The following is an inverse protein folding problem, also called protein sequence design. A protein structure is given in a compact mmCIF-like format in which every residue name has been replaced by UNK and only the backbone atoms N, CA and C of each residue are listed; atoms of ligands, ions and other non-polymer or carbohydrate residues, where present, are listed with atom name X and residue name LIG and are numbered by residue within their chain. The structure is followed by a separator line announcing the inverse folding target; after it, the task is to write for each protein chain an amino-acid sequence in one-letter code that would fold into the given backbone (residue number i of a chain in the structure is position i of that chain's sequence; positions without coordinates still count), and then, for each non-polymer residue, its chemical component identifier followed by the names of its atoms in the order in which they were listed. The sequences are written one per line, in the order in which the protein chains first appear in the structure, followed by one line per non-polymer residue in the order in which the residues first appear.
data_IF_369972693341
#
_entry.id   IF_369972693341
#
_cell.length_a   1.000
_cell.length_b   1.000
_cell.length_c   1.000
_cell.angle_alpha   90.00
_cell.angle_beta   90.00
_cell.angle_gamma   90.00
#
_symmetry.space_group_name_H-M   'P 1'
#
loop_
_entity.id
_entity.type
_entity.pdbx_description
1 polymer ?
#
# COMPACT_ATOMS: atom_id res chain seq x y z
N UNK A 1 3.67 4.70 -17.38
CA UNK A 1 2.64 3.83 -18.17
C UNK A 1 1.29 4.44 -17.92
N UNK A 2 0.78 5.34 -19.11
CA UNK A 2 -0.10 5.72 -18.69
C UNK A 2 -1.54 4.81 -19.50
N UNK A 3 -3.18 4.87 -18.62
CA UNK A 3 -4.14 4.11 -19.07
C UNK A 3 -5.13 4.91 -19.83
N UNK A 4 -5.24 4.38 -21.24
CA UNK A 4 -6.12 4.89 -22.34
C UNK A 4 -8.08 5.06 -21.52
N UNK A 5 -8.30 6.17 -20.93
CA UNK A 5 -9.54 6.29 -20.32
C UNK A 5 -10.55 7.52 -21.09
N UNK A 6 -11.97 7.53 -21.00
CA UNK A 6 -12.71 8.41 -21.30
C UNK A 6 -12.70 9.75 -20.23
N UNK A 7 -12.49 10.83 -20.80
CA UNK A 7 -12.77 11.94 -19.32
C UNK A 7 -14.06 11.87 -18.67
N UNK A 8 -15.30 11.46 -19.04
CA UNK A 8 -16.36 11.41 -18.15
C UNK A 8 -16.47 9.79 -17.43
N UNK A 9 -15.87 8.70 -17.65
CA UNK A 9 -15.08 7.80 -16.94
C UNK A 9 -14.42 8.16 -15.94
N UNK A 10 -13.29 8.72 -16.36
CA UNK A 10 -12.54 9.56 -15.18
C UNK A 10 -12.87 10.25 -14.02
N UNK A 11 -13.83 11.05 -14.42
CA UNK A 11 -14.53 12.11 -13.79
C UNK A 11 -15.65 11.25 -12.31
N UNK A 12 -15.89 9.95 -13.20
CA UNK A 12 -17.38 9.54 -12.41
C UNK A 12 -16.87 8.40 -11.58
N UNK A 13 -15.18 7.69 -11.47
CA UNK A 13 -14.74 7.09 -10.44
C UNK A 13 -14.60 7.32 -9.39
N UNK A 14 -15.34 6.45 -8.46
CA UNK A 14 -14.63 6.96 -6.63
C UNK A 14 -13.11 7.01 -6.91
N UNK A 15 -12.52 7.24 -5.36
CA UNK A 15 -11.30 7.95 -5.36
C UNK A 15 -10.80 6.50 -5.23
N UNK A 16 -11.46 5.49 -4.54
CA UNK A 16 -10.61 4.38 -4.18
C UNK A 16 -10.43 3.42 -6.00
N UNK A 17 -11.29 3.35 -6.76
CA UNK A 17 -11.53 2.87 -7.95
C UNK A 17 -10.42 3.54 -8.47
N UNK A 18 -10.39 4.40 -9.00
CA UNK A 18 -9.57 5.51 -9.49
C UNK A 18 -7.87 5.55 -9.03
N UNK A 19 -7.51 4.95 -7.93
CA UNK A 19 -6.41 4.73 -8.04
C UNK A 19 -6.03 3.30 -8.03
N UNK A 20 -6.92 2.63 -8.30
CA UNK A 20 -6.36 1.00 -8.63
C UNK A 20 -6.63 0.80 -10.37
N UNK A 21 -8.07 1.58 -10.89
CA UNK A 21 -7.45 1.83 -12.41
C UNK A 21 -6.32 2.47 -13.01
N UNK A 22 -5.81 3.73 -12.60
CA UNK A 22 -4.43 4.15 -13.00
C UNK A 22 -3.47 3.15 -12.85
N UNK A 23 -3.39 1.95 -12.05
CA UNK A 23 -2.08 0.92 -11.98
C UNK A 23 -2.65 -0.42 -12.14
N UNK A 24 -3.68 -0.49 -12.63
CA UNK A 24 -4.03 -2.19 -13.16
C UNK A 24 -2.96 -1.88 -13.92
N UNK A 25 -2.90 -1.49 -15.31
CA UNK A 25 -1.74 -1.96 -16.18
C UNK A 25 -0.31 -2.28 -16.05
N UNK A 26 0.12 -1.73 -14.44
CA UNK A 26 1.27 -2.25 -13.99
C UNK A 26 1.13 -3.50 -13.31
N UNK A 27 0.37 -3.85 -12.40
CA UNK A 27 -0.29 -4.91 -11.39
C UNK A 27 -0.60 -6.00 -12.81
N UNK A 28 -0.76 -6.13 -13.94
CA UNK A 28 -0.79 -6.94 -14.99
C UNK A 28 0.22 -7.31 -15.25
N UNK A 29 1.46 -6.81 -15.14
CA UNK A 29 2.71 -6.96 -15.76
C UNK A 29 3.75 -7.00 -14.39
N UNK A 30 3.50 -7.39 -13.08
CA UNK A 30 3.95 -7.90 -11.92
C UNK A 30 3.65 -8.77 -11.12
N UNK A 31 2.48 -9.29 -11.15
CA UNK A 31 1.51 -9.86 -10.53
C UNK A 31 2.10 -11.39 -10.76
N UNK A 32 2.65 -11.80 -10.05
CA UNK A 32 3.00 -13.63 -9.88
C UNK A 32 4.43 -13.55 -11.10
N UNK A 33 5.37 -12.40 -10.98
CA UNK A 33 6.41 -12.45 -11.75
C UNK A 33 7.51 -12.50 -10.95
N UNK A 34 8.44 -12.72 -11.04
CA UNK A 34 10.30 -12.96 -10.83
C UNK A 34 9.90 -11.33 -9.79
N UNK A 35 11.21 -10.92 -8.73
CA UNK A 35 11.63 -9.97 -8.31
C UNK A 35 12.34 -8.90 -9.41
N UNK A 36 12.83 -9.61 -10.55
CA UNK A 36 13.48 -8.25 -11.41
C UNK A 36 13.07 -8.00 -12.00
N UNK A 37 11.79 -8.91 -12.60
CA UNK A 37 10.56 -7.90 -13.49
C UNK A 37 9.72 -7.34 -12.72
N UNK A 38 9.29 -7.44 -11.75
CA UNK A 38 8.54 -6.32 -11.04
C UNK A 38 9.47 -5.12 -10.67
N UNK A 39 11.01 -5.18 -10.44
CA UNK A 39 12.01 -4.53 -10.23
C UNK A 39 11.74 -3.30 -11.59
N UNK A 40 12.06 -4.25 -12.91
CA UNK A 40 12.03 -3.85 -13.91
C UNK A 40 10.42 -2.43 -14.29
N UNK A 41 9.58 -3.34 -14.23
CA UNK A 41 8.28 -2.48 -14.34
C UNK A 41 8.04 -1.40 -13.24
N UNK A 42 8.38 -1.52 -12.44
CA UNK A 42 8.23 -0.14 -11.55
C UNK A 42 9.38 1.19 -11.84
N UNK A 43 10.85 0.53 -12.27
CA UNK A 43 11.66 1.66 -12.41
C UNK A 43 11.09 2.23 -13.65
N UNK A 44 9.88 1.50 -14.56
CA UNK A 44 9.36 2.54 -15.22
C UNK A 44 8.01 2.87 -14.89
N UNK A 45 7.78 3.67 -14.16
CA UNK A 45 7.20 4.41 -13.24
C UNK A 45 7.87 5.80 -13.40
N UNK A 46 6.70 6.48 -13.48
CA UNK A 46 6.86 7.98 -12.86
C UNK A 46 6.94 8.58 -11.23
N UNK A 47 7.31 8.99 -10.70
CA UNK A 47 7.01 9.39 -9.50
C UNK A 47 5.83 9.40 -8.69
N UNK A 48 4.81 10.20 -9.09
CA UNK A 48 3.14 9.72 -8.59
C UNK A 48 3.00 8.21 -8.78
N UNK A 49 3.35 7.56 -10.16
CA UNK A 49 2.90 6.33 -10.52
C UNK A 49 3.58 5.42 -9.33
N UNK A 50 4.88 5.44 -8.95
CA UNK A 50 5.49 4.63 -8.15
C UNK A 50 5.21 4.90 -7.06
N UNK A 51 4.75 6.29 -6.42
CA UNK A 51 3.98 6.38 -4.98
C UNK A 51 2.61 5.32 -4.81
N UNK A 52 2.45 5.89 -5.79
CA UNK A 52 0.38 5.05 -6.11
C UNK A 52 0.73 3.12 -5.78
N UNK A 53 1.63 3.16 -7.17
CA UNK A 53 1.56 1.24 -7.06
C UNK A 53 2.31 0.83 -5.52
N UNK A 54 3.25 1.88 -4.81
CA UNK A 54 3.66 0.97 -3.56
C UNK A 54 2.51 1.00 -2.55
N UNK A 55 1.65 2.13 -2.72
CA UNK A 55 0.66 2.67 -1.71
C UNK A 55 -0.19 1.37 -2.14
N UNK A 56 -1.03 1.04 -3.26
CA UNK A 56 -1.93 0.08 -3.99
C UNK A 56 -1.12 -1.14 -3.59
N UNK A 57 -0.20 -1.79 -3.40
CA UNK A 57 0.55 -3.07 -3.38
C UNK A 57 0.68 -3.32 -1.14
N UNK A 58 0.45 -2.49 -0.41
CA UNK A 58 0.49 -2.60 0.80
C UNK A 58 -1.07 -2.62 1.45
N UNK A 59 -2.19 -1.80 0.37
CA UNK A 59 -3.34 -1.41 0.70
C UNK A 59 -4.24 -2.88 0.09
N UNK A 60 -3.84 -2.95 -1.01
CA UNK A 60 -4.66 -4.54 -1.47
C UNK A 60 -4.52 -5.71 -1.04
N UNK A 61 -3.51 -5.94 -0.44
CA UNK A 61 -3.00 -6.99 0.59
C UNK A 61 -3.43 -7.44 2.01
N UNK A 62 -3.62 -5.34 2.16
CA UNK A 62 -3.76 -5.72 3.79
C UNK A 62 -5.15 -5.12 4.19
N UNK A 63 -5.87 -5.00 3.38
CA UNK A 63 -7.27 -4.34 3.71
C UNK A 63 -8.24 -4.90 4.61
N UNK A 64 -8.52 -6.59 4.23
CA UNK A 64 -9.77 -7.53 4.51
C UNK A 64 -9.49 -7.71 6.06
N UNK A 65 -8.44 -8.32 6.32
CA UNK A 65 -8.48 -8.39 7.66
C UNK A 65 -7.33 -7.87 8.75
N UNK A 66 -6.93 -8.08 10.03
CA UNK A 66 -6.45 -7.66 11.30
C UNK A 66 -5.09 -8.98 10.52
N UNK A 67 -5.65 -10.44 10.43
CA UNK A 67 -4.36 -11.00 10.08
C UNK A 67 -3.43 -10.77 8.70
N UNK A 68 -4.42 -10.48 7.66
CA UNK A 68 -3.70 -9.81 6.42
C UNK A 68 -3.15 -8.88 7.12
N UNK A 69 -3.39 -7.69 7.55
CA UNK A 69 -2.69 -6.22 7.79
C UNK A 69 -1.34 -6.81 8.28
N UNK A 70 -1.25 -7.69 9.47
CA UNK A 70 -0.30 -8.09 10.19
C UNK A 70 0.30 -8.73 9.30
N UNK A 71 0.32 -9.88 8.41
CA UNK A 71 1.07 -10.61 7.55
C UNK A 71 1.57 -10.12 6.64
N UNK A 72 0.90 -8.87 5.93
CA UNK A 72 1.55 -8.51 4.63
C UNK A 72 2.61 -7.13 5.36
N UNK A 73 2.08 -6.64 6.56
CA UNK A 73 2.96 -5.64 6.70
C UNK A 73 4.32 -6.43 7.10
N UNK A 74 4.17 -7.70 8.01
CA UNK A 74 5.46 -8.64 7.98
C UNK A 74 6.40 -8.71 6.52
N UNK A 75 5.37 -9.56 5.48
CA UNK A 75 6.11 -9.46 4.79
C UNK A 75 7.04 -7.75 3.82
N UNK A 76 6.40 -7.00 3.68
CA UNK A 76 6.82 -5.95 2.75
C UNK A 76 8.09 -5.33 3.96
N UNK A 77 7.87 -5.31 5.47
CA UNK A 77 9.38 -5.12 6.31
C UNK A 77 10.35 -6.23 6.25
N UNK A 78 10.00 -7.49 5.92
CA UNK A 78 10.98 -8.58 5.12
C UNK A 78 11.85 -8.23 3.97
N UNK A 79 11.44 -7.24 3.00
CA UNK A 79 11.66 -7.47 1.82
C UNK A 79 12.49 -5.85 1.47
N UNK A 80 13.87 -6.12 1.80
CA UNK A 80 14.38 -4.66 1.54
C UNK A 80 14.38 -3.79 0.31
N UNK A 81 14.04 -2.47 1.20
CA UNK A 81 13.36 -1.14 0.62
C UNK A 81 11.93 -0.94 0.41
N UNK A 82 11.03 -2.57 0.92
CA UNK A 82 9.81 -2.38 0.41
C UNK A 82 9.00 -1.19 0.93
N UNK A 83 8.74 -1.92 2.12
CA UNK A 83 8.36 -1.05 3.31
C UNK A 83 8.79 0.84 3.51
N UNK A 84 9.74 0.80 3.14
CA UNK A 84 10.44 2.67 2.65
C UNK A 84 9.57 3.24 1.75
N UNK A 85 9.30 2.09 0.69
CA UNK A 85 8.83 2.52 -0.96
C UNK A 85 7.18 3.17 -0.27
N UNK A 86 6.61 2.49 0.61
CA UNK A 86 5.05 2.58 0.86
C UNK A 86 5.71 3.93 1.99
N UNK A 87 5.97 4.15 2.72
CA UNK A 87 6.10 5.32 3.75
C UNK A 87 6.48 6.56 3.13
N UNK A 88 7.38 6.36 1.97
CA UNK A 88 7.71 7.60 1.07
C UNK A 88 6.21 7.96 -0.35
N UNK A 89 5.75 6.46 -0.75
CA UNK A 89 4.50 7.07 -1.55
C UNK A 89 3.37 7.75 -0.33
N UNK A 90 3.53 7.08 0.79
CA UNK A 90 2.10 8.15 1.76
C UNK A 90 2.52 9.55 1.68
N UNK A 91 3.89 9.21 2.20
CA UNK A 91 4.61 11.36 2.34
C UNK A 91 4.52 11.72 0.89
N UNK A 92 4.24 11.14 -0.20
CA UNK A 92 4.39 11.82 -1.49
C UNK A 92 2.92 12.67 -1.50
N UNK A 93 1.78 11.77 -1.30
CA UNK A 93 0.83 12.28 -1.22
C UNK A 93 0.22 13.07 -0.18
N UNK A 94 1.36 13.60 0.88
CA UNK A 94 1.04 14.09 1.97
C UNK A 94 0.05 13.80 3.32
N UNK A 95 0.18 12.31 3.30
CA UNK A 95 -0.90 11.62 4.20
C UNK A 95 -0.19 11.57 5.88
N UNK A 96 -0.15 12.49 6.12
CA UNK A 96 0.94 12.02 7.39
C UNK A 96 0.25 11.33 8.46
N UNK A 97 -1.08 11.16 8.41
CA UNK A 97 -1.48 10.46 9.67
C UNK A 97 -1.89 8.88 9.05
N UNK A 98 -1.65 8.31 8.07
CA UNK A 98 -1.27 7.13 7.34
C UNK A 98 -0.15 6.88 7.37
N UNK A 99 1.32 7.99 7.24
CA UNK A 99 2.41 7.56 7.17
C UNK A 99 2.61 7.06 9.09
N UNK A 100 2.28 8.19 10.22
CA UNK A 100 2.36 8.00 11.33
C UNK A 100 1.97 6.22 12.09
N UNK A 101 0.34 6.19 11.25
CA UNK A 101 0.16 5.16 11.61
C UNK A 101 1.13 3.74 11.03
N UNK A 102 1.66 4.01 9.69
CA UNK A 102 2.72 2.61 9.24
C UNK A 102 3.95 2.65 10.25
N UNK A 103 4.84 4.04 10.41
CA UNK A 103 5.64 4.17 11.16
C UNK A 103 5.18 3.14 13.38
N UNK A 104 4.27 3.83 12.70
CA UNK A 104 3.50 2.71 14.54
C UNK A 104 3.65 1.64 14.32
N UNK A 105 3.28 0.87 13.28
CA UNK A 105 3.18 -0.14 12.72
C UNK A 105 4.17 -1.07 12.97
N UNK A 106 5.09 -0.71 12.43
CA UNK A 106 6.59 -1.24 12.15
C UNK A 106 7.46 -0.96 13.65
N UNK A 107 7.01 0.48 14.33
CA UNK A 107 7.89 0.41 15.61
C UNK A 107 7.13 -0.72 16.63
N UNK A 108 5.85 -0.96 16.96
CA UNK A 108 5.21 -2.02 17.86
C UNK A 108 5.39 -3.48 17.03
N UNK A 109 5.40 -3.49 16.08
CA UNK A 109 5.81 -4.86 15.43
C UNK A 109 7.72 -5.05 15.73
N UNK A 110 8.32 -4.54 15.54
CA UNK A 110 9.89 -4.46 15.79
C UNK A 110 10.14 -4.72 17.11
N UNK A 111 9.42 -3.87 18.33
CA UNK A 111 9.58 -3.87 19.22
C UNK A 111 9.25 -5.43 19.74
N UNK A 112 8.13 -5.90 19.88
CA UNK A 112 7.72 -7.64 19.88
C UNK A 112 8.76 -8.03 19.67
N UNK A 113 8.72 -8.31 18.11
CA UNK A 113 9.48 -9.42 17.45
C UNK A 113 11.11 -9.25 17.76
N UNK A 114 12.06 -7.72 18.42
CA UNK A 114 13.14 -8.52 19.37
C UNK A 114 13.36 -8.79 20.39
N UNK A 115 11.84 -9.29 21.18
CA UNK A 115 11.33 -9.08 22.41
C UNK A 115 11.85 -10.99 22.64
N UNK A 116 11.09 -11.53 21.79
CA UNK A 116 10.58 -12.66 21.58
C UNK A 116 11.91 -13.46 20.76
N UNK A 117 12.89 -12.85 20.04
CA UNK A 117 14.00 -13.24 18.77
C UNK A 117 13.40 -13.41 17.55
N UNK A 118 12.09 -13.28 17.10
CA UNK A 118 11.65 -13.20 15.79
C UNK A 118 12.11 -11.99 14.79
N UNK A 119 12.55 -13.05 13.88
CA UNK A 119 12.48 -12.49 12.69
C UNK A 119 10.72 -11.67 11.45
N UNK A 120 10.75 -11.25 10.78
CA UNK A 120 10.08 -10.53 9.86
C UNK A 120 9.63 -11.92 9.12
N UNK A 121 10.18 -12.51 8.62
CA UNK A 121 9.67 -13.99 7.65
C UNK A 121 8.79 -14.90 8.35
N UNK A 122 9.16 -14.79 10.29
CA UNK A 122 8.50 -15.92 10.96
C UNK A 122 6.92 -15.28 10.59
N UNK A 123 6.52 -14.54 10.40
CA UNK A 123 4.96 -13.95 10.48
C UNK A 123 4.35 -15.15 9.99
N UNK A 124 3.35 -15.51 10.42
CA UNK A 124 1.93 -16.25 9.58
C UNK A 124 0.63 -15.54 10.12
N UNK A 125 -0.11 -15.69 8.95
CA UNK A 125 -1.72 -15.24 9.47
C UNK A 125 -2.15 -16.06 10.58
N UNK A 126 -2.06 -16.86 11.13
CA UNK A 126 -2.64 -17.41 12.49
C UNK A 126 -2.11 -16.99 13.68
N UNK A 127 -1.13 -16.34 13.38
CA UNK A 127 -0.13 -16.26 14.76
C UNK A 127 -0.75 -15.39 15.84
N UNK A 128 -1.97 -14.41 15.21
CA UNK A 128 -2.98 -13.55 15.98
C UNK A 128 -3.97 -14.41 16.66
N UNK A 129 -4.31 -15.66 16.56
CA UNK A 129 -5.37 -16.23 17.13
C UNK A 129 -4.46 -17.10 18.37
N UNK A 130 -3.02 -17.41 18.58
CA UNK A 130 -2.30 -17.65 19.34
C UNK A 130 -1.57 -16.77 20.38
N UNK A 131 -1.49 -15.40 20.14
CA UNK A 131 -0.54 -14.43 20.62
C UNK A 131 -1.88 -13.39 21.05
N UNK A 132 -1.75 -13.38 22.33
CA UNK A 132 -2.98 -12.36 23.20
C UNK A 132 -2.56 -11.15 22.73
N UNK A 133 -1.05 -10.68 22.91
CA UNK A 133 -0.37 -9.67 22.70
C UNK A 133 -0.84 -9.02 21.25
N UNK A 134 0.26 -9.78 20.46
CA UNK A 134 0.39 -9.54 19.00
C UNK A 134 -1.46 -9.09 18.54
N UNK A 135 -2.43 -10.01 18.86
CA UNK A 135 -3.73 -9.36 18.67
C UNK A 135 -4.12 -8.18 19.24
N UNK A 136 -3.75 -8.15 20.19
CA UNK A 136 -4.36 -6.73 20.99
C UNK A 136 -3.52 -5.24 20.24
N UNK A 137 -2.03 -5.76 20.04
CA UNK A 137 -1.33 -4.89 18.92
C UNK A 137 -1.98 -4.71 17.77
N UNK A 138 -1.68 -5.65 16.89
CA UNK A 138 -2.83 -5.18 15.60
C UNK A 138 -4.30 -5.37 15.30
N UNK A 139 -5.24 -5.63 16.51
CA UNK A 139 -6.63 -5.33 16.26
C UNK A 139 -6.58 -3.57 16.39
N UNK A 140 -5.88 -2.77 17.20
CA UNK A 140 -5.33 -1.23 17.61
C UNK A 140 -4.85 -0.42 16.72
N UNK A 141 -4.30 -1.36 15.68
CA UNK A 141 -3.44 -0.98 14.24
C UNK A 141 -4.55 -0.84 13.48
N UNK A 142 -4.95 -2.48 13.49
CA UNK A 142 -5.84 -1.97 11.69
C UNK A 142 -6.87 -1.26 12.09
N UNK A 143 -7.72 -1.41 13.18
CA UNK A 143 -9.27 -0.28 13.58
C UNK A 143 -8.60 1.41 13.01
N UNK A 144 -7.81 1.51 13.29
CA UNK A 144 -6.80 3.02 12.84
C UNK A 144 -6.55 2.89 11.36
N UNK A 145 -5.98 1.85 11.11
CA UNK A 145 -5.78 1.62 9.21
C UNK A 145 -7.20 1.77 8.84
N UNK A 146 -8.45 0.97 8.77
CA UNK A 146 -9.83 1.36 8.72
C UNK A 146 -10.28 2.81 8.22
N UNK A 147 -10.10 3.13 9.99
CA UNK A 147 -10.50 4.90 9.61
C UNK A 147 -9.87 5.66 8.58
N UNK A 148 -8.76 5.31 8.50
CA UNK A 148 -7.84 6.54 7.53
C UNK A 148 -7.89 6.22 6.25
N UNK A 149 -8.28 5.54 6.15
CA UNK A 149 -7.99 4.91 4.84
C UNK A 149 -9.25 5.36 3.12
N UNK A 150 -10.67 5.76 4.42
CA UNK A 150 -11.14 6.38 3.45
C UNK A 150 -10.29 7.84 2.81
N UNK A 151 -9.46 8.46 3.73
CA UNK A 151 -9.07 10.01 3.49
C UNK A 151 -7.84 9.49 2.61
N UNK A 152 -7.00 8.52 2.55
CA UNK A 152 -6.06 8.60 1.61
C UNK A 152 -6.24 7.95 0.54
N UNK A 153 -7.20 7.72 0.40
CA UNK A 153 -7.81 7.14 -1.17
C UNK A 153 -7.93 8.61 -1.33
N UNK A 154 -9.04 9.23 -0.77
CA UNK A 154 -8.92 10.53 -1.57
C UNK A 154 -8.23 11.74 -1.73
N UNK A 155 -6.84 11.83 -0.94
CA UNK A 155 -5.66 12.77 -1.35
C UNK A 155 -5.21 12.04 -2.21
N UNK A 156 -5.06 10.88 -2.71
CA UNK A 156 -4.55 10.02 -3.69
C UNK A 156 -5.23 10.67 -5.08
N UNK A 157 -6.89 10.62 -5.45
CA UNK A 157 -7.68 10.95 -6.05
C UNK A 157 -7.64 12.26 -6.05
N UNK A 158 -7.58 13.16 -5.03
CA UNK A 158 -7.51 14.65 -6.06
C UNK A 158 -6.05 14.72 -5.97
N UNK A 159 -4.79 14.04 -6.20
CA UNK A 159 -3.48 14.34 -6.85
C UNK A 159 -3.64 13.71 -7.86
N UNK A 160 -3.90 12.82 -8.51
CA UNK A 160 -4.18 12.10 -9.47
C UNK A 160 -5.41 13.12 -10.78
N UNK A 161 -6.66 13.92 -9.91
CA UNK A 161 -7.25 14.47 -10.35
C UNK A 161 -6.58 15.79 -11.26
N UNK A 162 -5.69 16.46 -10.21
CA UNK A 162 -5.15 17.61 -10.50
C UNK A 162 -3.93 17.36 -11.51
N UNK A 163 -3.49 16.04 -11.83
CA UNK A 163 -1.82 15.87 -12.51
C UNK A 163 -2.52 14.75 -13.11
N UNK A 164 -3.46 14.56 -14.00
CA UNK A 164 -3.90 13.37 -14.75
C UNK A 164 -2.87 13.18 -15.99
N UNK A 165 -1.98 13.74 -16.37
CA UNK A 165 -1.24 13.47 -17.56
C UNK A 165 -0.39 12.43 -16.71
N UNK A 166 0.05 12.39 -15.32
CA UNK A 166 0.94 11.74 -14.95
C UNK A 166 0.59 10.05 -14.91
N UNK A 167 -0.77 9.58 -15.11
CA UNK A 167 -1.65 8.09 -14.35
C UNK A 167 -2.22 8.14 -16.30
N UNK A 168 -2.83 8.79 -16.79
CA UNK A 168 -3.87 8.53 -17.63
C UNK A 168 -3.36 9.32 -19.13
N UNK A 169 -4.29 8.46 -20.19
CA UNK A 169 -4.54 9.31 -21.26
C UNK A 169 -5.63 9.25 -21.98
N UNK A 170 -5.95 10.18 -21.74
CA UNK A 170 -7.77 10.60 -22.73
C UNK A 170 -7.62 10.50 -23.76
N UNK A 171 -8.78 9.38 -23.91
CA UNK A 171 -8.90 8.74 -25.49
C UNK A 171 -10.45 9.33 -25.47
N UNK A 172 -10.80 9.49 -26.90
CA UNK A 172 -12.13 10.16 -26.94
C UNK A 172 -11.85 11.72 -27.56
#
# INVERSE_FOLDING_TARGET
MHVGIDRKEFNSLTDERLGWVCMEPTFKLIRGKSPEVKAAAIKQLGKGQTALCMFRIMYDHSYKSSAEFYAWSSYLLDQQGTWNGVLEGVRFFADDAMFELLEETRKRLETRNRRLGLGWGDARLNDIETDAELLEIVNGLYARFKRLIPNTHNVIAEYIRAHPDEFVEFIG
#
